data_IF_036528227580
#
_entry.id   IF_036528227580
#
_cell.length_a   1.000
_cell.length_b   1.000
_cell.length_c   1.000
_cell.angle_alpha   90.00
_cell.angle_beta   90.00
_cell.angle_gamma   90.00
#
_symmetry.space_group_name_H-M   'P 1'
#
loop_
_entity.id
_entity.type
_entity.pdbx_description
1 polymer ?
#
# COMPACT_ATOMS: atom_id res chain seq x y z
N UNK A 1 9.73 24.86 21.42
CA UNK A 1 10.13 24.06 21.81
C UNK A 1 9.86 22.53 22.05
N UNK A 2 9.14 22.68 23.34
CA UNK A 2 7.95 21.93 23.78
C UNK A 2 7.00 20.90 23.11
N UNK A 3 6.71 21.48 21.75
CA UNK A 3 5.88 21.19 20.74
C UNK A 3 7.09 20.05 19.37
N UNK A 4 7.97 20.69 19.53
CA UNK A 4 8.79 19.63 18.60
C UNK A 4 9.14 18.45 19.31
N UNK A 5 9.11 18.23 20.73
CA UNK A 5 9.52 17.22 21.17
C UNK A 5 8.23 16.29 21.37
N UNK A 6 6.74 16.64 21.65
CA UNK A 6 5.60 15.96 21.36
C UNK A 6 5.63 15.44 20.33
N UNK A 7 5.74 15.88 18.58
CA UNK A 7 5.88 16.02 17.71
C UNK A 7 6.46 14.58 17.14
N UNK A 8 7.93 15.38 17.69
CA UNK A 8 8.78 13.97 17.45
C UNK A 8 8.53 12.58 18.02
N UNK A 9 8.04 12.99 19.29
CA UNK A 9 8.07 11.40 20.20
C UNK A 9 6.38 11.00 19.31
N UNK A 10 5.08 11.25 19.28
CA UNK A 10 3.93 11.22 18.12
C UNK A 10 4.47 10.71 16.85
N UNK A 11 5.27 11.11 16.22
CA UNK A 11 5.69 11.09 14.62
C UNK A 11 6.28 9.21 14.71
N UNK A 12 7.34 9.30 16.23
CA UNK A 12 8.11 7.62 16.29
C UNK A 12 7.16 6.45 16.59
N UNK A 13 6.18 7.53 17.26
CA UNK A 13 5.07 5.83 17.47
C UNK A 13 4.46 5.62 16.45
N UNK A 14 3.86 6.26 15.82
CA UNK A 14 2.89 5.86 14.37
C UNK A 14 4.19 5.13 13.23
N UNK A 15 5.56 5.61 13.28
CA UNK A 15 6.28 5.03 12.23
C UNK A 15 6.44 3.51 12.96
N UNK A 16 6.64 3.31 14.23
CA UNK A 16 6.68 2.11 14.91
C UNK A 16 5.30 1.34 14.85
N UNK A 17 4.38 1.76 15.08
CA UNK A 17 3.36 1.31 14.49
C UNK A 17 3.09 0.24 13.25
N UNK A 18 3.99 1.41 12.28
CA UNK A 18 3.79 0.99 11.05
C UNK A 18 4.43 -0.22 10.80
N UNK A 19 5.49 0.07 11.02
CA UNK A 19 6.62 -0.99 11.06
C UNK A 19 6.21 -2.58 11.67
N UNK A 20 5.75 -2.33 12.95
CA UNK A 20 5.17 -3.56 13.62
C UNK A 20 3.95 -3.74 12.60
N UNK A 21 2.88 -3.16 11.93
CA UNK A 21 2.21 -3.57 11.08
C UNK A 21 2.71 -4.68 9.37
N UNK A 22 3.97 -4.08 9.02
CA UNK A 22 4.28 -4.56 8.31
C UNK A 22 4.75 -5.88 8.30
N UNK A 23 6.01 -5.86 9.43
CA UNK A 23 6.26 -7.05 10.20
C UNK A 23 5.50 -8.17 10.34
N UNK A 24 4.13 -7.77 10.80
CA UNK A 24 2.95 -8.74 11.13
C UNK A 24 2.19 -9.17 9.56
N UNK A 25 2.02 -8.43 9.08
CA UNK A 25 1.22 -9.06 7.50
C UNK A 25 2.44 -9.55 6.38
N UNK A 26 4.12 -9.16 6.77
CA UNK A 26 5.35 -10.12 6.30
C UNK A 26 4.87 -11.71 6.94
N UNK A 27 4.71 -11.48 8.24
CA UNK A 27 4.89 -13.03 9.04
C UNK A 27 3.08 -13.58 8.57
N UNK A 28 2.20 -13.02 8.87
CA UNK A 28 0.85 -13.42 8.42
C UNK A 28 1.19 -13.96 6.57
N UNK A 29 1.50 -13.48 5.75
CA UNK A 29 1.91 -13.84 4.38
C UNK A 29 2.67 -14.86 4.18
N UNK A 30 3.64 -14.73 4.82
CA UNK A 30 4.58 -16.06 5.15
C UNK A 30 4.08 -17.13 5.52
N UNK A 31 2.84 -16.98 6.17
CA UNK A 31 2.37 -18.53 7.09
C UNK A 31 1.19 -18.65 6.20
N UNK A 32 0.54 -18.03 5.26
CA UNK A 32 -0.56 -18.04 4.22
C UNK A 32 0.18 -18.89 3.35
N UNK A 33 1.16 -18.33 2.69
CA UNK A 33 2.28 -19.06 1.54
C UNK A 33 2.57 -20.29 2.05
N UNK A 34 3.46 -20.46 3.27
CA UNK A 34 4.12 -21.77 3.21
C UNK A 34 2.99 -22.84 3.44
N UNK A 35 1.66 -22.74 3.93
CA UNK A 35 0.47 -23.42 3.90
C UNK A 35 0.28 -24.17 2.76
N UNK A 36 -0.13 -23.21 1.94
CA UNK A 36 -0.06 -23.46 0.37
C UNK A 36 0.35 -24.41 -0.11
N UNK A 37 1.80 -24.21 -0.09
CA UNK A 37 2.77 -24.83 -1.17
C UNK A 37 2.50 -26.55 -0.45
N UNK A 38 1.48 -26.51 0.52
CA UNK A 38 1.56 -28.36 1.09
C UNK A 38 0.94 -28.80 0.33
N UNK A 39 -0.15 -28.47 -0.42
CA UNK A 39 -1.01 -29.24 -1.07
C UNK A 39 -2.00 -28.49 -1.85
N UNK A 40 -2.68 -27.29 -2.39
CA UNK A 40 -3.29 -26.80 -2.87
C UNK A 40 -2.75 -25.69 -3.77
N UNK A 41 -3.38 -25.15 -4.49
CA UNK A 41 -2.84 -24.66 -5.73
C UNK A 41 -2.68 -23.20 -4.87
N UNK A 42 -1.70 -22.53 -5.00
CA UNK A 42 -1.14 -21.31 -4.81
C UNK A 42 -2.01 -20.17 -6.02
N UNK A 43 -3.21 -20.38 -6.18
CA UNK A 43 -3.69 -19.70 -7.43
C UNK A 43 -3.64 -18.28 -7.16
N UNK A 44 -3.33 -17.59 -8.41
CA UNK A 44 -3.29 -15.87 -8.29
C UNK A 44 -5.01 -15.93 -8.58
N UNK A 45 -5.41 -14.79 -7.87
CA UNK A 45 -6.63 -14.05 -7.57
C UNK A 45 -6.99 -12.75 -8.45
N UNK A 46 -8.42 -12.57 -8.84
CA UNK A 46 -8.55 -11.42 -9.55
C UNK A 46 -9.79 -11.09 -8.82
N UNK A 47 -9.87 -9.70 -8.50
CA UNK A 47 -11.26 -9.16 -8.21
C UNK A 47 -12.59 -8.97 -9.04
N UNK A 48 -13.53 -8.98 -8.64
CA UNK A 48 -14.68 -8.75 -9.40
C UNK A 48 -14.45 -6.95 -9.33
N UNK A 49 -15.89 -6.48 -9.85
CA UNK A 49 -15.60 -4.81 -10.38
C UNK A 49 -16.52 -4.62 -8.91
N UNK A 50 -17.34 -5.13 -8.18
CA UNK A 50 -18.18 -4.64 -7.32
C UNK A 50 -17.12 -4.96 -5.80
N UNK A 51 -15.98 -5.69 -5.80
CA UNK A 51 -15.28 -5.64 -5.14
C UNK A 51 -13.95 -4.58 -4.94
N UNK A 52 -13.71 -4.23 -6.16
CA UNK A 52 -12.69 -3.20 -6.49
C UNK A 52 -13.71 -1.61 -5.85
N UNK A 53 -15.37 -1.50 -6.34
CA UNK A 53 -16.01 -0.56 -5.66
C UNK A 53 -16.12 -0.62 -4.38
N UNK A 54 -16.16 -1.65 -3.60
CA UNK A 54 -16.51 -1.57 -1.57
C UNK A 54 -14.64 -1.40 -1.22
N UNK A 55 -14.17 -1.77 -2.26
CA UNK A 55 -12.28 -1.09 -1.53
C UNK A 55 -12.47 -0.02 -1.50
N UNK A 56 -13.01 0.79 -3.11
CA UNK A 56 -12.35 2.14 -3.41
C UNK A 56 -12.99 3.19 -2.27
N UNK A 57 -14.75 2.62 -2.30
CA UNK A 57 -15.33 3.56 -1.38
C UNK A 57 -14.72 3.69 0.25
N UNK A 58 -14.46 1.99 0.61
CA UNK A 58 -14.24 2.16 1.83
C UNK A 58 -12.53 3.05 2.16
N UNK A 59 -11.92 2.75 0.64
CA UNK A 59 -10.24 3.80 1.16
C UNK A 59 -10.83 4.92 1.12
N UNK A 60 -11.35 5.46 0.43
CA UNK A 60 -12.36 7.28 0.49
C UNK A 60 -12.97 7.49 1.28
N UNK A 61 -13.32 6.47 2.16
CA UNK A 61 -14.07 7.21 3.58
C UNK A 61 -13.08 7.17 4.83
N UNK A 62 -12.28 6.39 4.22
CA UNK A 62 -11.36 6.30 5.53
C UNK A 62 -10.08 7.51 5.53
N UNK A 63 -9.87 7.17 3.96
CA UNK A 63 -8.83 8.43 3.84
C UNK A 63 -9.19 10.22 4.08
N UNK A 64 -10.70 10.26 4.10
CA UNK A 64 -11.15 11.66 4.36
C UNK A 64 -11.54 11.76 5.58
N UNK A 65 -11.68 10.82 6.79
CA UNK A 65 -11.95 10.79 8.39
C UNK A 65 -10.71 10.74 8.43
N UNK A 66 -9.39 9.77 8.36
CA UNK A 66 -7.96 10.09 8.70
C UNK A 66 -7.45 11.83 8.27
N UNK A 67 -7.63 11.83 7.32
CA UNK A 67 -7.52 13.14 6.58
C UNK A 67 -7.55 14.29 7.47
N UNK A 68 -8.72 14.23 7.72
CA UNK A 68 -9.42 15.32 8.45
C UNK A 68 -8.99 15.17 10.07
N UNK A 69 -9.02 14.05 10.59
CA UNK A 69 -7.94 14.23 11.90
C UNK A 69 -6.84 14.40 11.72
N UNK A 70 -6.59 14.14 11.12
CA UNK A 70 -4.30 14.96 10.69
C UNK A 70 -5.07 16.55 10.35
N UNK A 71 -6.07 16.94 9.70
CA UNK A 71 -5.85 18.74 9.87
C UNK A 71 -5.99 19.10 10.93
N UNK A 72 -7.37 18.32 11.82
CA UNK A 72 -7.01 18.85 13.05
C UNK A 72 -6.16 18.97 14.01
N UNK A 73 -5.62 17.69 14.27
CA UNK A 73 -4.75 17.51 14.91
C UNK A 73 -2.87 17.20 14.87
N UNK A 74 -2.46 17.84 13.82
CA UNK A 74 -1.44 17.74 13.16
C UNK A 74 -1.43 18.75 12.14
N UNK A 75 -0.15 19.35 12.09
CA UNK A 75 0.49 20.30 11.02
C UNK A 75 1.32 19.53 9.89
N UNK A 76 0.15 18.39 9.19
CA UNK A 76 0.73 18.26 8.12
C UNK A 76 0.33 19.11 6.93
N UNK A 77 1.18 18.95 6.47
CA UNK A 77 1.50 19.71 5.24
C UNK A 77 0.39 19.36 4.09
N UNK A 78 -0.08 18.16 4.27
CA UNK A 78 -0.90 17.62 3.04
C UNK A 78 -1.86 16.55 3.66
N UNK A 79 -2.67 16.20 4.79
CA UNK A 79 -3.21 15.56 5.24
C UNK A 79 -3.60 14.36 4.74
N UNK A 80 -4.86 14.84 3.24
CA UNK A 80 -5.82 14.03 3.20
C UNK A 80 -5.04 13.16 1.70
N UNK A 81 -3.75 14.16 1.00
CA UNK A 81 -2.80 13.04 0.82
C UNK A 81 -1.69 11.87 1.27
N UNK A 82 -1.57 12.51 2.44
CA UNK A 82 -1.11 11.32 3.29
C UNK A 82 -2.30 10.37 3.84
N UNK A 83 -3.13 10.81 3.91
CA UNK A 83 -3.94 9.35 4.51
C UNK A 83 -4.41 8.32 3.42
N UNK A 84 -4.77 9.18 2.39
CA UNK A 84 -5.02 8.63 1.20
C UNK A 84 -3.54 7.48 0.81
N UNK A 85 -2.61 7.65 0.73
CA UNK A 85 -1.49 6.98 0.50
C UNK A 85 -1.15 6.23 1.69
N UNK A 86 -1.61 6.12 2.69
CA UNK A 86 -1.20 5.37 3.62
C UNK A 86 -2.36 4.02 3.99
N UNK A 87 -3.39 4.90 3.43
CA UNK A 87 -4.68 3.94 3.60
C UNK A 87 -4.71 2.92 2.36
N UNK A 88 -4.34 3.41 1.23
CA UNK A 88 -4.41 2.43 0.29
C UNK A 88 -3.20 1.73 0.19
N UNK A 89 -2.23 2.10 0.58
CA UNK A 89 -0.44 1.05 0.70
C UNK A 89 -1.38 -0.13 1.89
N UNK A 90 -2.09 0.11 3.37
CA UNK A 90 -2.48 -0.94 3.86
C UNK A 90 -3.20 -2.21 3.04
N UNK A 91 -4.18 -1.49 2.10
CA UNK A 91 -4.88 -2.36 1.17
C UNK A 91 -4.23 -3.12 0.47
N UNK A 92 -3.13 -1.97 -0.50
CA UNK A 92 -2.37 -2.96 -1.49
C UNK A 92 -1.37 -4.37 -0.82
N UNK A 93 -0.92 -4.05 0.49
CA UNK A 93 -0.25 -5.24 1.33
C UNK A 93 -1.30 -5.84 1.82
N UNK A 94 -2.05 -5.72 2.16
CA UNK A 94 -3.34 -6.75 2.66
C UNK A 94 -3.70 -7.64 1.27
N UNK A 95 -3.72 -7.21 -0.05
CA UNK A 95 -4.19 -7.80 -1.14
C UNK A 95 -2.80 -8.54 -1.91
N UNK A 96 -1.73 -8.40 -1.62
CA UNK A 96 -0.53 -9.03 -1.70
C UNK A 96 -0.62 -10.12 -1.09
N UNK A 97 -1.04 -10.52 -0.05
CA UNK A 97 -0.87 -11.72 1.28
C UNK A 97 -2.35 -12.71 0.51
N UNK A 98 -2.93 -11.92 0.01
CA UNK A 98 -4.19 -12.68 -0.23
C UNK A 98 -3.89 -12.94 -2.11
N UNK A 99 -2.81 -13.01 -2.36
CA UNK A 99 -2.53 -13.34 -4.17
C UNK A 99 -3.70 -12.81 -4.71
N UNK A 100 -3.89 -11.42 -4.59
CA UNK A 100 -4.57 -10.45 -5.99
C UNK A 100 -3.72 -9.99 -6.78
N UNK A 101 -3.86 -10.40 -8.06
CA UNK A 101 -3.28 -9.59 -8.86
C UNK A 101 -3.06 -8.20 -9.45
N UNK A 102 -4.51 -7.56 -8.96
CA UNK A 102 -4.41 -6.21 -8.75
C UNK A 102 -3.79 -5.35 -8.19
N UNK A 103 -3.29 -5.80 -6.51
CA UNK A 103 -2.65 -4.95 -6.35
C UNK A 103 -1.04 -4.80 -6.81
N UNK A 104 -0.59 -4.95 -7.81
CA UNK A 104 0.09 -4.88 -8.51
C UNK A 104 -0.01 -2.75 -9.30
N UNK A 105 -1.24 -2.79 -9.47
CA UNK A 105 -1.89 -1.79 -10.32
C UNK A 105 -2.54 -0.69 -9.05
N UNK A 106 -2.39 -0.93 -7.63
CA UNK A 106 -2.87 -0.31 -6.82
C UNK A 106 -1.51 0.15 -6.54
N UNK A 107 -0.48 -0.72 -6.27
CA UNK A 107 1.39 0.36 -6.42
C UNK A 107 1.56 1.11 -6.76
N UNK A 108 1.25 0.93 -7.98
CA UNK A 108 1.48 1.65 -9.55
C UNK A 108 1.04 3.26 -9.18
N UNK A 109 -0.38 3.05 -8.76
CA UNK A 109 -0.92 4.36 -8.43
C UNK A 109 -0.45 5.10 -7.32
N UNK A 110 -0.28 4.30 -6.31
CA UNK A 110 0.34 5.31 -5.42
C UNK A 110 1.57 5.66 -5.30
N UNK A 111 2.56 5.03 -5.63
CA UNK A 111 4.43 5.24 -6.26
C UNK A 111 4.00 6.07 -7.28
N UNK A 112 2.89 6.42 -8.03
CA UNK A 112 3.09 7.34 -9.28
C UNK A 112 2.72 8.80 -8.59
N UNK A 113 1.78 8.99 -7.90
CA UNK A 113 1.13 9.73 -7.35
C UNK A 113 2.16 10.03 -6.27
N UNK A 114 2.91 9.49 -5.34
CA UNK A 114 4.28 9.94 -4.26
C UNK A 114 5.24 10.21 -5.08
N UNK A 115 5.18 10.24 -6.67
CA UNK A 115 6.46 11.30 -7.28
C UNK A 115 6.40 12.17 -7.59
N UNK A 116 4.87 12.52 -7.91
CA UNK A 116 4.70 13.90 -8.38
C UNK A 116 4.54 14.59 -7.08
N UNK A 117 4.09 14.00 -5.88
CA UNK A 117 4.50 14.73 -4.45
C UNK A 117 5.96 14.91 -3.95
N UNK A 118 6.89 14.37 -4.11
CA UNK A 118 8.13 14.45 -3.53
C UNK A 118 8.59 15.05 -4.78
N UNK A 119 8.15 15.30 -5.87
CA UNK A 119 8.77 16.77 -6.49
C UNK A 119 8.41 17.80 -6.44
N UNK A 120 7.55 17.92 -5.56
CA UNK A 120 6.40 19.38 -5.96
C UNK A 120 7.35 19.53 -4.05
N UNK A 121 8.29 18.83 -3.56
CA UNK A 121 8.53 19.35 -1.89
C UNK A 121 10.63 19.45 -2.91
N UNK A 122 10.80 19.74 -4.16
CA UNK A 122 12.07 19.37 -4.29
C UNK A 122 13.08 18.17 -4.14
N UNK A 123 12.39 16.99 -3.21
CA UNK A 123 12.70 15.51 -3.18
C UNK A 123 12.91 14.88 -4.00
N UNK A 124 13.65 14.89 -4.94
CA UNK A 124 14.38 14.04 -6.56
C UNK A 124 14.52 13.07 -5.94
N UNK A 125 15.84 12.82 -5.29
CA UNK A 125 16.30 11.93 -4.57
C UNK A 125 15.22 10.59 -3.97
N UNK A 126 14.64 11.31 -3.52
CA UNK A 126 13.23 10.08 -2.83
C UNK A 126 11.98 9.81 -4.34
N UNK A 127 11.83 11.09 -5.18
CA UNK A 127 10.91 10.56 -5.97
C UNK A 127 11.78 9.46 -7.10
N UNK A 128 13.04 10.04 -7.54
CA UNK A 128 13.47 8.41 -8.25
C UNK A 128 13.44 6.68 -7.53
N UNK A 129 13.24 7.18 -6.23
CA UNK A 129 13.05 5.99 -5.04
C UNK A 129 11.91 5.35 -6.17
N UNK A 130 10.87 6.04 -5.83
CA UNK A 130 9.32 5.78 -6.27
C UNK A 130 8.94 5.45 -7.57
N UNK A 131 9.71 5.87 -8.77
CA UNK A 131 9.90 5.55 -9.64
C UNK A 131 10.64 4.07 -9.91
N UNK A 132 11.41 3.67 -9.36
CA UNK A 132 12.20 2.47 -9.08
C UNK A 132 11.28 1.43 -8.55
N UNK A 133 10.21 1.63 -7.91
CA UNK A 133 8.66 0.96 -7.21
C UNK A 133 7.93 0.90 -7.94
N UNK A 134 7.69 1.64 -9.19
CA UNK A 134 6.75 1.52 -10.10
C UNK A 134 7.35 0.68 -11.38
N UNK A 135 8.22 0.49 -11.50
CA UNK A 135 9.12 -0.30 -12.40
C UNK A 135 8.96 -2.04 -11.90
N UNK A 136 9.14 -1.96 -10.48
CA UNK A 136 8.99 -2.97 -9.95
C UNK A 136 7.64 -3.78 -9.58
N UNK A 137 7.12 -2.94 -9.37
CA UNK A 137 5.05 -3.72 -8.98
C UNK A 137 5.03 -3.23 -11.28
N UNK A 138 5.48 -3.13 -11.97
CA UNK A 138 5.01 -3.16 -13.02
C UNK A 138 5.31 -4.72 -13.68
N UNK A 139 6.64 -5.16 -13.46
CA UNK A 139 7.64 -6.11 -13.47
C UNK A 139 6.72 -7.19 -12.90
N UNK A 140 6.06 -6.76 -11.70
CA UNK A 140 5.39 -7.83 -10.47
C UNK A 140 4.39 -8.45 -11.07
N UNK A 141 3.64 -7.31 -11.87
CA UNK A 141 2.88 -7.34 -12.50
C UNK A 141 2.20 -8.16 -13.79
N UNK A 142 3.04 -8.21 -14.53
CA UNK A 142 3.72 -9.02 -15.76
C UNK A 142 3.79 -10.52 -15.80
N UNK A 143 4.87 -10.84 -14.01
CA UNK A 143 5.32 -11.58 -13.93
C UNK A 143 3.93 -12.54 -13.48
N UNK A 144 2.73 -11.90 -12.59
CA UNK A 144 1.74 -12.75 -11.86
C UNK A 144 0.58 -12.64 -13.22
N UNK A 145 0.16 -12.02 -13.93
CA UNK A 145 -0.59 -11.82 -14.66
C UNK A 145 -0.22 -13.57 -15.60
N UNK A 146 1.52 -13.63 -15.74
CA UNK A 146 1.59 -14.50 -16.91
C UNK A 146 1.10 -16.28 -16.35
N UNK A 147 1.53 -15.81 -14.93
CA UNK A 147 1.27 -17.27 -13.84
C UNK A 147 -0.20 -17.25 -13.82
N UNK A 148 -1.01 -16.34 -13.63
CA UNK A 148 -2.44 -16.18 -13.76
C UNK A 148 -2.96 -16.89 -14.85
N UNK A 149 -2.20 -16.95 -16.15
CA UNK A 149 -2.72 -17.25 -17.66
C UNK A 149 -2.75 -18.42 -17.72
N UNK A 150 -1.56 -18.77 -17.26
CA UNK A 150 -0.82 -20.02 -17.11
C UNK A 150 -1.85 -21.24 -16.28
N UNK A 151 -2.31 -21.00 -15.13
CA UNK A 151 -3.65 -21.51 -14.56
C UNK A 151 -4.67 -21.45 -14.86
N UNK A 152 -5.18 -20.94 -16.23
CA UNK A 152 -6.74 -20.65 -16.25
C UNK A 152 -6.57 -21.29 -17.51
N UNK A 153 -5.27 -21.34 -18.47
CA UNK A 153 -5.10 -22.17 -20.03
C UNK A 153 -4.61 -23.83 -19.61
N UNK A 154 -4.60 -24.38 -18.86
CA UNK A 154 -4.26 -25.30 -18.63
C UNK A 154 -5.43 -26.81 -18.15
#
# INVERSE_FOLDING_TARGET
MLYSHIFWQVSLYLETVLQLFYIVMALYGWSVWGRQQQGHDSQIQIWTARQHLIACTAVLSLSLTLGWAMQEWTDAALPFFDAATTVCALLATWMVTQRLLENWLYWIAINTVSIGLYLSRDLSLTAALFAGYVILAIVGYRTWRRQWLRQHNA
#
